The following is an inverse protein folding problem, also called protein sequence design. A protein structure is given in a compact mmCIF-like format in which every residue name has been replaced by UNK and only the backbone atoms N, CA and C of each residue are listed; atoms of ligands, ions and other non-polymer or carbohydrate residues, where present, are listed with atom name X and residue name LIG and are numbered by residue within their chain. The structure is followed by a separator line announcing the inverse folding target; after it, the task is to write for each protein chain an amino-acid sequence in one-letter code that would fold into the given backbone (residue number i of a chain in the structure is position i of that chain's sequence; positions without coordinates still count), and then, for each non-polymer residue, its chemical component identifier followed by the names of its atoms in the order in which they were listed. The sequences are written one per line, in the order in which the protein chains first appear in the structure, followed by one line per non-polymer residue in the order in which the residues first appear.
data_IF_141007063764
#
_entry.id   IF_141007063764
#
_cell.length_a   1.000
_cell.length_b   1.000
_cell.length_c   1.000
_cell.angle_alpha   90.00
_cell.angle_beta   90.00
_cell.angle_gamma   90.00
#
_symmetry.space_group_name_H-M   'P 1'
#
loop_
_entity.id
_entity.type
_entity.pdbx_description
1 polymer ?
#
# COMPACT_ATOMS: atom_id res chain seq x y z
N UNK A 1 4.26 -21.60 22.66
CA UNK A 1 3.60 -20.45 22.13
C UNK A 1 3.50 -19.65 23.30
N UNK A 2 4.29 -17.68 22.05
CA UNK A 2 4.15 -17.11 22.91
C UNK A 2 3.68 -15.94 22.18
N UNK A 3 3.13 -14.68 22.46
CA UNK A 3 2.23 -13.85 21.60
C UNK A 3 3.00 -12.59 22.25
N UNK A 4 4.27 -12.29 21.16
CA UNK A 4 4.48 -10.89 20.89
C UNK A 4 3.93 -10.19 19.87
N UNK A 5 2.85 -9.35 20.26
CA UNK A 5 2.10 -8.10 20.15
C UNK A 5 3.38 -7.15 19.82
N UNK A 6 4.09 -6.73 18.59
CA UNK A 6 4.79 -5.42 17.93
C UNK A 6 4.04 -4.98 17.73
N UNK A 7 3.09 -4.17 19.02
CA UNK A 7 2.59 -2.77 18.77
C UNK A 7 3.89 -2.21 18.19
N UNK A 8 3.93 -1.31 17.17
CA UNK A 8 4.85 -0.03 16.50
C UNK A 8 4.06 0.91 17.69
N UNK A 9 4.52 1.09 18.55
CA UNK A 9 3.95 2.32 19.15
C UNK A 9 4.80 3.76 18.76
N UNK A 10 4.66 4.36 17.21
CA UNK A 10 4.71 5.41 17.09
C UNK A 10 4.64 6.79 17.88
N UNK A 11 5.39 6.52 19.13
CA UNK A 11 5.77 8.02 19.66
C UNK A 11 5.36 9.22 18.72
N UNK A 12 4.34 9.73 18.76
CA UNK A 12 4.12 11.44 18.75
C UNK A 12 4.34 12.67 19.45
N UNK A 13 5.60 12.25 19.44
CA UNK A 13 5.60 13.33 20.30
C UNK A 13 7.09 14.02 20.12
N UNK A 14 7.03 15.01 19.01
CA UNK A 14 8.56 16.35 19.26
C UNK A 14 7.61 17.18 17.99
N UNK A 15 6.80 18.62 18.32
CA UNK A 15 6.69 19.52 17.98
C UNK A 15 7.68 20.42 17.13
N UNK A 16 7.48 20.69 15.57
CA UNK A 16 8.16 21.91 14.88
C UNK A 16 7.25 22.71 13.97
N UNK A 17 6.79 23.92 13.95
CA UNK A 17 6.37 25.13 14.20
C UNK A 17 6.13 24.96 12.45
N UNK A 18 5.16 25.02 11.65
CA UNK A 18 4.87 26.34 10.51
C UNK A 18 3.58 25.32 9.74
N UNK A 19 2.17 26.38 9.85
CA UNK A 19 1.35 26.94 9.34
C UNK A 19 0.32 26.17 8.39
N UNK A 20 0.16 24.71 8.83
CA UNK A 20 -0.36 23.75 8.28
C UNK A 20 -1.51 23.11 9.64
N UNK A 21 -2.87 22.83 9.49
CA UNK A 21 -3.10 22.06 11.02
C UNK A 21 -2.29 20.72 11.28
N UNK A 22 -1.57 20.12 12.00
CA UNK A 22 -0.86 18.87 12.34
C UNK A 22 -2.01 17.92 11.51
N UNK A 23 -1.06 16.91 10.98
CA UNK A 23 -2.08 15.86 10.18
C UNK A 23 -2.70 14.80 10.99
N UNK A 24 -3.80 15.21 11.73
CA UNK A 24 -4.65 14.61 12.54
C UNK A 24 -4.22 12.77 12.69
N UNK A 25 -3.72 12.59 13.65
CA UNK A 25 -2.98 11.46 13.60
C UNK A 25 -3.56 9.69 13.02
N UNK A 26 -2.68 9.57 12.08
CA UNK A 26 -3.14 8.36 11.15
C UNK A 26 -3.61 7.41 11.33
N UNK A 27 -4.05 7.02 12.73
CA UNK A 27 -4.54 5.69 13.60
C UNK A 27 -6.20 5.37 12.80
N UNK A 28 -6.96 6.65 12.30
CA UNK A 28 -8.18 6.39 11.80
C UNK A 28 -8.41 5.74 10.91
N UNK A 29 -7.56 6.10 9.58
CA UNK A 29 -7.45 5.74 8.59
C UNK A 29 -7.60 4.10 7.77
N UNK A 30 -6.59 3.90 8.69
CA UNK A 30 -6.08 2.23 8.95
C UNK A 30 -6.90 1.42 9.82
N UNK A 31 -8.12 1.90 11.05
CA UNK A 31 -9.04 1.10 11.62
C UNK A 31 -9.44 -0.08 11.31
N UNK A 32 -9.07 -1.39 11.68
CA UNK A 32 -9.84 -2.58 11.03
C UNK A 32 -9.27 -3.39 9.86
N UNK A 33 -8.41 -2.56 9.08
CA UNK A 33 -7.25 -2.94 8.23
C UNK A 33 -6.17 -4.03 8.87
N UNK A 34 -5.80 -3.86 9.80
CA UNK A 34 -5.00 -4.68 10.20
C UNK A 34 -5.60 -6.02 11.20
N UNK A 35 -6.82 -5.71 10.89
CA UNK A 35 -7.99 -7.03 10.95
C UNK A 35 -8.10 -7.95 10.20
N UNK A 36 -8.32 -7.09 9.11
CA UNK A 36 -8.17 -7.52 7.59
C UNK A 36 -7.70 -7.88 6.62
N UNK A 37 -6.33 -7.60 7.18
CA UNK A 37 -4.93 -7.73 6.32
C UNK A 37 -4.55 -9.57 6.54
N UNK A 38 -4.23 -9.92 5.69
CA UNK A 38 -3.47 -11.46 5.79
C UNK A 38 -2.58 -11.13 6.85
N UNK A 39 -2.24 -12.30 7.45
CA UNK A 39 -0.76 -12.84 8.21
C UNK A 39 -0.09 -13.48 7.44
N UNK A 40 0.95 -13.86 7.76
CA UNK A 40 2.40 -13.89 6.37
C UNK A 40 2.14 -14.99 6.04
N UNK A 41 1.83 -16.12 7.12
CA UNK A 41 1.48 -17.38 5.79
C UNK A 41 -0.30 -17.82 5.13
N UNK A 42 -0.50 -16.83 5.77
CA UNK A 42 -2.11 -16.42 5.04
C UNK A 42 -1.90 -15.91 3.08
N UNK A 43 -0.54 -14.74 3.25
CA UNK A 43 -0.02 -14.35 2.55
C UNK A 43 0.81 -15.14 1.70
N UNK A 44 1.01 -16.18 1.87
CA UNK A 44 1.68 -17.08 1.08
C UNK A 44 0.71 -18.24 0.68
N UNK A 45 -0.11 -18.47 1.28
CA UNK A 45 -1.39 -19.68 0.74
C UNK A 45 -2.15 -18.78 -0.55
N UNK A 46 -2.32 -17.25 -0.22
CA UNK A 46 -2.80 -16.34 -1.07
C UNK A 46 -2.11 -15.76 -2.52
N UNK A 47 -1.10 -15.90 -1.94
CA UNK A 47 0.15 -15.65 -3.23
C UNK A 47 -0.08 -16.86 -3.97
N UNK A 48 0.11 -18.24 -3.90
CA UNK A 48 -0.43 -19.40 -4.43
C UNK A 48 -2.00 -19.78 -5.10
N UNK A 49 -2.82 -18.90 -4.47
CA UNK A 49 -4.27 -18.64 -5.14
C UNK A 49 -4.73 -17.39 -6.03
N UNK A 50 -4.68 -16.48 -5.57
CA UNK A 50 -4.97 -15.63 -5.96
C UNK A 50 -3.65 -14.39 -6.76
N UNK A 51 -2.31 -14.66 -6.41
CA UNK A 51 -1.18 -14.47 -7.59
C UNK A 51 -1.09 -12.77 -6.96
N UNK A 52 -1.04 -12.39 -8.15
CA UNK A 52 -0.28 -10.95 -8.40
C UNK A 52 -1.38 -9.74 -8.40
N UNK A 53 -2.90 -10.69 -8.42
CA UNK A 53 -3.84 -9.66 -8.31
C UNK A 53 -4.08 -8.93 -7.45
N UNK A 54 -3.54 -9.91 -6.34
CA UNK A 54 -3.62 -9.55 -4.88
C UNK A 54 -2.15 -8.92 -3.93
N UNK A 55 -1.49 -9.07 -5.26
CA UNK A 55 -0.12 -8.20 -3.87
C UNK A 55 0.59 -7.54 -5.14
N UNK A 56 0.76 -6.14 -5.24
CA UNK A 56 1.52 -5.00 -5.99
C UNK A 56 3.20 -5.08 -5.71
N UNK A 57 3.55 -5.44 -5.14
CA UNK A 57 5.67 -5.80 -4.95
C UNK A 57 6.00 -7.01 -4.98
N UNK A 58 6.96 -7.49 -5.06
CA UNK A 58 7.83 -8.33 -5.06
C UNK A 58 7.37 -9.72 -4.23
N UNK A 59 7.40 -10.92 -4.29
CA UNK A 59 6.98 -12.09 -3.24
C UNK A 59 5.29 -12.04 -2.80
N UNK A 60 5.37 -11.61 -1.66
CA UNK A 60 4.15 -11.65 -0.76
C UNK A 60 3.75 -9.79 -0.10
N UNK A 61 4.72 -9.17 -0.91
CA UNK A 61 4.64 -7.77 -0.24
C UNK A 61 3.56 -6.76 -0.72
N UNK A 62 2.94 -5.75 -0.08
CA UNK A 62 1.69 -4.92 -0.48
C UNK A 62 0.62 -5.58 -0.88
N UNK A 63 -0.02 -6.45 -0.06
CA UNK A 63 -1.55 -6.76 -0.04
C UNK A 63 -2.57 -5.85 0.03
N UNK A 64 -3.06 -5.69 -0.79
CA UNK A 64 -4.62 -5.23 -1.55
C UNK A 64 -5.93 -6.11 -1.01
N UNK A 65 -6.07 -7.47 -1.24
CA UNK A 65 -7.34 -8.30 -0.73
C UNK A 65 -7.38 -8.46 0.55
N UNK A 66 -8.57 -8.25 0.95
CA UNK A 66 -9.22 -9.29 2.08
C UNK A 66 -8.27 -10.51 2.47
N UNK A 67 -8.16 -10.64 3.98
CA UNK A 67 -7.92 -12.35 4.51
C UNK A 67 -8.60 -13.32 3.44
N UNK A 68 -7.85 -14.66 3.40
CA UNK A 68 -8.52 -15.71 2.71
C UNK A 68 -9.72 -15.28 1.82
N UNK A 69 -9.79 -14.00 0.89
CA UNK A 69 -10.20 -13.99 -0.16
C UNK A 69 -9.37 -13.55 -1.86
N UNK A 70 -10.08 -13.63 -2.95
CA UNK A 70 -9.55 -12.59 -3.76
C UNK A 70 -9.93 -11.45 -4.43
N UNK A 71 -10.46 -10.93 -3.09
CA UNK A 71 -11.39 -9.53 -3.25
C UNK A 71 -10.49 -8.57 -3.40
N UNK A 72 -10.38 -7.39 -4.03
CA UNK A 72 -9.69 -6.49 -3.84
C UNK A 72 -10.06 -5.56 -2.87
N UNK A 73 -9.68 -4.81 -1.54
CA UNK A 73 -10.27 -3.70 -0.84
C UNK A 73 -9.92 -2.13 -0.86
N UNK A 74 -10.78 -1.97 -0.61
CA UNK A 74 -10.54 0.13 -0.83
C UNK A 74 -9.07 0.22 0.13
N UNK A 75 -9.35 0.04 1.66
CA UNK A 75 -8.84 0.13 2.60
C UNK A 75 -7.17 -0.83 2.32
N UNK A 76 -6.94 -1.48 2.12
CA UNK A 76 -5.89 -2.74 1.40
C UNK A 76 -4.56 -1.93 0.64
N UNK A 77 -5.67 -1.06 -0.48
CA UNK A 77 -5.43 -0.79 -1.33
C UNK A 77 -4.36 0.75 -0.85
N UNK A 78 -4.92 1.45 -0.18
CA UNK A 78 -4.48 2.31 0.46
C UNK A 78 -3.71 2.41 1.30
N UNK A 79 -3.54 1.28 2.12
CA UNK A 79 -2.36 0.46 2.91
C UNK A 79 -1.40 0.69 2.10
N UNK A 80 -1.40 -0.17 1.15
CA UNK A 80 -0.22 -0.49 0.35
C UNK A 80 -0.16 0.55 -0.51
N UNK A 81 -0.67 1.86 -0.93
CA UNK A 81 0.12 3.16 -1.16
C UNK A 81 0.68 4.34 -0.23
N UNK A 82 0.40 4.30 0.95
CA UNK A 82 1.20 4.91 1.78
C UNK A 82 1.92 3.99 2.41
N UNK A 83 2.09 2.96 2.44
CA UNK A 83 3.24 1.96 2.59
C UNK A 83 4.54 2.18 1.39
N UNK A 84 4.25 2.09 0.28
CA UNK A 84 5.19 2.61 -0.61
C UNK A 84 5.69 3.92 -0.40
N UNK A 85 5.06 4.88 -0.82
CA UNK A 85 5.13 5.84 0.01
C UNK A 85 6.27 6.76 0.97
N UNK A 86 6.24 6.11 2.25
CA UNK A 86 6.89 5.51 3.14
C UNK A 86 8.18 5.17 2.77
N UNK A 87 8.31 3.86 2.17
CA UNK A 87 9.62 3.68 1.64
C UNK A 87 10.40 4.07 0.13
N UNK A 88 9.63 4.97 -0.12
CA UNK A 88 10.29 5.51 -1.61
C UNK A 88 11.25 6.85 -0.24
N UNK A 89 10.90 7.28 0.84
CA UNK A 89 11.72 8.42 1.10
C UNK A 89 12.52 7.39 1.93
N UNK A 90 12.83 6.24 2.27
CA UNK A 90 14.24 5.94 2.93
C UNK A 90 14.76 4.91 2.15
N UNK A 91 14.04 4.07 0.93
CA UNK A 91 15.27 3.55 -0.06
C UNK A 91 14.95 3.11 -0.96
N UNK A 92 15.45 3.17 -2.55
CA UNK A 92 15.61 2.42 -3.72
C UNK A 92 14.14 2.98 -4.06
N UNK A 93 13.82 4.58 -4.36
CA UNK A 93 12.85 5.07 -5.03
C UNK A 93 11.90 4.34 -6.32
N UNK A 94 12.72 4.25 -6.85
CA UNK A 94 12.08 2.78 -8.19
C UNK A 94 11.54 2.05 -8.15
N UNK A 95 11.63 1.52 -7.26
CA UNK A 95 11.16 0.11 -6.56
C UNK A 95 9.80 0.13 -6.55
N UNK A 96 9.28 0.98 -5.49
CA UNK A 96 8.52 1.55 -4.97
C UNK A 96 7.33 2.59 -5.79
N UNK A 97 7.88 3.44 -6.47
CA UNK A 97 7.27 4.39 -7.01
C UNK A 97 6.36 3.58 -8.38
N UNK A 98 6.31 2.33 -8.68
CA UNK A 98 5.56 1.92 -9.55
C UNK A 98 4.29 0.98 -8.66
N UNK A 99 4.66 0.74 -7.34
CA UNK A 99 3.66 0.28 -6.73
C UNK A 99 2.74 0.88 -6.14
N UNK A 100 3.24 2.59 -5.60
CA UNK A 100 2.50 3.64 -5.63
C UNK A 100 1.42 4.04 -6.30
N UNK A 101 2.33 4.01 -7.82
CA UNK A 101 1.36 4.96 -8.67
C UNK A 101 0.06 3.58 -9.22
N UNK A 102 0.74 2.31 -9.18
CA UNK A 102 -0.74 1.79 -8.94
C UNK A 102 -1.36 1.51 -8.49
N UNK A 103 -1.79 1.31 -7.15
CA UNK A 103 -2.06 1.39 -6.16
C UNK A 103 -3.54 2.80 -5.88
N UNK A 104 -2.57 3.86 -6.52
CA UNK A 104 -3.32 5.36 -6.38
C UNK A 104 -4.51 4.81 -7.87
N UNK A 105 -3.75 4.24 -8.66
CA UNK A 105 -4.89 3.86 -9.94
C UNK A 105 -6.20 3.13 -9.94
N UNK A 106 -5.68 2.01 -9.05
CA UNK A 106 -6.94 1.61 -8.14
C UNK A 106 -7.97 2.22 -7.17
N UNK A 107 -7.37 3.64 -6.56
CA UNK A 107 -8.39 4.02 -6.15
C UNK A 107 -9.26 5.03 -6.78
N UNK A 108 -8.79 5.57 -7.76
CA UNK A 108 -9.11 6.60 -8.82
C UNK A 108 -9.21 5.94 -10.19
N UNK A 109 -10.73 4.82 -10.43
CA UNK A 109 -10.48 4.58 -11.45
C UNK A 109 -11.08 5.58 -12.86
N UNK A 110 -11.54 6.61 -12.22
CA UNK A 110 -12.16 7.50 -13.34
C UNK A 110 -11.08 9.09 -14.14
N UNK A 111 -10.14 8.76 -13.61
CA UNK A 111 -9.55 9.61 -14.12
C UNK A 111 -8.84 9.09 -14.97
N UNK A 112 -8.36 7.44 -15.47
CA UNK A 112 -7.75 7.24 -16.83
C UNK A 112 -8.36 7.32 -18.29
N UNK A 113 -9.03 8.61 -18.46
CA UNK A 113 -9.52 8.99 -19.41
C UNK A 113 -8.90 9.81 -20.14
N UNK A 114 -7.57 10.47 -19.65
CA UNK A 114 -6.84 11.55 -19.92
C UNK A 114 -5.05 10.82 -20.44
N UNK A 115 -5.20 9.47 -20.31
CA UNK A 115 -3.13 9.54 -21.40
C UNK A 115 -3.47 7.80 -22.07
N UNK A 116 -3.98 8.34 -23.01
CA UNK A 116 -3.16 7.54 -24.29
C UNK A 116 -2.21 8.33 -24.39
N UNK A 117 -0.98 8.31 -23.33
CA UNK A 117 0.46 8.62 -23.88
C UNK A 117 0.61 7.38 -24.92
N UNK A 118 0.99 8.00 -26.03
CA UNK A 118 1.79 6.37 -27.04
C UNK A 118 3.07 6.11 -26.53
N UNK A 119 3.32 5.29 -26.95
CA UNK A 119 5.31 4.89 -26.51
C UNK A 119 5.85 5.94 -27.72
N UNK A 120 7.14 6.69 -27.10
CA UNK A 120 7.56 6.94 -27.72
C UNK A 120 7.86 6.45 -29.16
N UNK A 121 7.54 6.74 -30.35
CA UNK A 121 8.07 6.11 -31.60
C UNK A 121 9.65 6.89 -31.32
N UNK A 122 10.15 5.02 -31.83
CA UNK A 122 12.03 5.17 -31.58
C UNK A 122 11.53 5.53 -33.04
N UNK A 123 12.44 6.90 -33.19
CA UNK A 123 12.88 7.44 -34.15
C UNK A 123 14.18 7.23 -35.03
N UNK A 124 14.30 6.46 -36.24
CA UNK A 124 15.43 6.18 -36.86
C UNK A 124 16.54 5.14 -36.26
#
# INVERSE_FOLDING_TARGET
MDLTKDSVTLNCGKTMASTLPPPKCHGALFKKWSVDQPSDSERTVMLKQCGKSCFLGPKKSFPICTRNTCKRNKKGILAAYVRAREYMSMSNKDKYKHISKKAYDLLHPMSKNKTVRAPPKKGK
#
